data_IF_460916255859
#
_entry.id   IF_460916255859
#
_cell.length_a   1.000
_cell.length_b   1.000
_cell.length_c   1.000
_cell.angle_alpha   90.00
_cell.angle_beta   90.00
_cell.angle_gamma   90.00
#
_symmetry.space_group_name_H-M   'P 1'
#
loop_
_entity.id
_entity.type
_entity.pdbx_description
1 polymer ?
#
# COMPACT_ATOMS: atom_id res chain seq x y z
N UNK A 1 20.15 22.19 -53.67
CA UNK A 1 19.62 22.30 -52.05
C UNK A 1 18.77 20.91 -52.21
N UNK A 2 18.42 19.88 -51.77
CA UNK A 2 18.34 18.73 -51.37
C UNK A 2 17.33 18.93 -49.49
N UNK A 3 15.61 19.11 -49.40
CA UNK A 3 15.06 18.97 -48.27
C UNK A 3 15.05 18.11 -47.55
N UNK A 4 15.89 18.06 -46.32
CA UNK A 4 16.27 17.17 -45.25
C UNK A 4 14.57 16.57 -44.79
N UNK A 5 14.72 15.74 -44.62
CA UNK A 5 13.74 14.60 -43.93
C UNK A 5 13.34 14.40 -42.25
N UNK A 6 12.34 15.13 -42.28
CA UNK A 6 12.34 15.55 -40.53
C UNK A 6 11.60 13.66 -40.29
N UNK A 7 12.56 13.22 -39.18
CA UNK A 7 12.16 12.28 -38.84
C UNK A 7 10.96 12.24 -37.39
N UNK A 8 10.05 11.60 -37.98
CA UNK A 8 9.00 11.71 -37.35
C UNK A 8 9.16 10.94 -35.67
N UNK A 9 8.74 11.72 -34.81
CA UNK A 9 9.51 10.81 -33.31
C UNK A 9 7.96 9.88 -33.56
N UNK A 10 8.90 8.94 -32.62
CA UNK A 10 7.89 7.74 -31.87
C UNK A 10 6.17 8.14 -31.85
N UNK A 11 5.27 7.22 -32.18
CA UNK A 11 3.66 6.87 -32.06
C UNK A 11 3.31 7.38 -30.59
N UNK A 12 2.60 8.37 -30.14
CA UNK A 12 2.24 8.55 -28.58
C UNK A 12 1.93 6.98 -28.57
N UNK A 13 2.09 6.89 -27.38
CA UNK A 13 1.65 5.41 -26.66
C UNK A 13 -0.43 5.66 -26.90
N UNK A 14 -0.71 4.42 -27.58
CA UNK A 14 -2.29 3.92 -27.76
C UNK A 14 -3.03 4.56 -26.37
N UNK A 15 -4.40 5.08 -26.48
CA UNK A 15 -4.80 5.55 -24.74
C UNK A 15 -5.40 4.73 -24.22
N UNK A 16 -4.73 4.07 -22.82
CA UNK A 16 -5.09 3.02 -22.56
C UNK A 16 -6.65 3.12 -21.93
N UNK A 17 -7.23 2.68 -22.56
CA UNK A 17 -8.91 2.18 -22.75
C UNK A 17 -9.15 1.33 -21.44
N UNK A 18 -9.26 2.11 -20.37
CA UNK A 18 -9.41 1.98 -18.82
C UNK A 18 -10.76 0.91 -18.95
N UNK A 19 -11.09 -0.24 -19.03
CA UNK A 19 -12.19 -0.85 -18.80
C UNK A 19 -12.64 -0.52 -17.29
N UNK A 20 -14.07 -0.21 -17.70
CA UNK A 20 -14.77 0.10 -15.91
C UNK A 20 -14.48 -1.29 -14.85
N UNK A 21 -14.84 -1.34 -13.79
CA UNK A 21 -14.35 -2.25 -12.64
C UNK A 21 -15.66 -3.31 -12.84
N UNK A 22 -15.43 -4.69 -12.62
CA UNK A 22 -16.53 -5.35 -12.20
C UNK A 22 -17.81 -4.97 -11.76
N UNK A 23 -19.03 -6.07 -12.18
CA UNK A 23 -20.56 -5.33 -11.14
C UNK A 23 -21.14 -6.70 -11.02
N UNK A 24 -21.19 -7.10 -9.85
CA UNK A 24 -22.20 -8.14 -9.10
C UNK A 24 -23.82 -7.71 -9.04
N UNK A 25 -24.58 -8.07 -9.98
CA UNK A 25 -25.98 -7.28 -10.12
C UNK A 25 -26.43 -7.95 -8.96
N UNK A 26 -26.40 -9.67 -9.22
CA UNK A 26 -27.02 -10.12 -8.03
C UNK A 26 -26.64 -9.89 -6.61
N UNK A 27 -27.59 -9.44 -5.53
CA UNK A 27 -27.47 -8.95 -4.28
C UNK A 27 -26.91 -10.04 -3.07
N UNK A 28 -27.29 -11.55 -3.05
CA UNK A 28 -27.43 -12.50 -2.64
C UNK A 28 -25.89 -13.24 -2.89
N UNK A 29 -25.39 -12.78 -4.27
CA UNK A 29 -24.21 -13.47 -4.45
C UNK A 29 -22.71 -12.53 -4.27
N UNK A 30 -23.25 -11.10 -4.08
CA UNK A 30 -22.51 -10.33 -3.53
C UNK A 30 -22.12 -10.46 -2.19
N UNK A 31 -23.73 -10.76 -1.10
CA UNK A 31 -23.21 -10.98 0.14
C UNK A 31 -22.73 -12.00 0.75
N UNK A 32 -22.70 -13.20 -0.37
CA UNK A 32 -22.01 -14.35 -0.42
C UNK A 32 -20.54 -14.56 -0.06
N UNK A 33 -20.24 -13.57 -1.36
CA UNK A 33 -18.90 -13.26 -1.63
C UNK A 33 -18.27 -12.52 -0.35
N UNK A 34 -18.89 -12.04 0.32
CA UNK A 34 -18.58 -11.18 1.92
C UNK A 34 -18.63 -12.08 2.89
N UNK A 35 -19.54 -12.83 2.35
CA UNK A 35 -19.66 -13.72 4.38
C UNK A 35 -18.63 -14.64 3.99
N UNK A 36 -17.90 -15.70 3.11
CA UNK A 36 -17.24 -16.39 2.82
C UNK A 36 -15.83 -15.59 2.94
N UNK A 37 -15.84 -14.26 2.45
CA UNK A 37 -14.02 -13.74 2.29
C UNK A 37 -14.27 -13.49 4.64
N UNK A 38 -15.10 -12.73 5.15
CA UNK A 38 -14.86 -12.84 6.24
C UNK A 38 -15.12 -14.40 6.75
N UNK A 39 -15.54 -15.33 6.23
CA UNK A 39 -15.72 -16.73 6.94
C UNK A 39 -16.77 -16.20 8.62
N UNK A 40 -17.68 -15.38 7.98
CA UNK A 40 -18.70 -14.75 9.07
C UNK A 40 -20.21 -14.88 7.96
N UNK A 41 -21.12 -15.56 9.18
CA UNK A 41 -22.70 -15.65 8.56
C UNK A 41 -23.46 -14.63 9.53
N UNK A 42 -24.09 -13.82 8.21
CA UNK A 42 -24.60 -12.62 9.64
C UNK A 42 -25.84 -13.25 9.72
N UNK A 43 -26.47 -12.32 10.89
CA UNK A 43 -27.83 -12.72 11.39
C UNK A 43 -28.92 -12.05 11.27
N UNK A 44 -28.64 -10.90 10.89
CA UNK A 44 -29.24 -9.88 9.97
C UNK A 44 -28.63 -9.58 8.50
N UNK A 45 -28.99 -9.80 7.17
CA UNK A 45 -28.33 -9.67 6.70
C UNK A 45 -28.45 -8.50 5.82
N UNK A 46 -29.70 -7.72 6.27
CA UNK A 46 -29.98 -6.15 5.56
C UNK A 46 -28.77 -5.31 6.22
N UNK A 47 -28.01 -6.05 7.26
CA UNK A 47 -25.97 -4.81 7.57
C UNK A 47 -25.69 -4.56 6.87
N UNK A 48 -25.71 -6.21 5.75
CA UNK A 48 -24.59 -6.10 4.96
C UNK A 48 -24.90 -5.52 3.31
N UNK A 49 -26.11 -5.96 3.14
CA UNK A 49 -26.94 -4.99 2.23
C UNK A 49 -26.97 -3.71 2.09
N UNK A 50 -27.11 -3.16 3.48
CA UNK A 50 -26.85 -1.70 3.54
C UNK A 50 -25.44 -1.49 3.59
N UNK A 51 -24.56 -2.15 3.63
CA UNK A 51 -22.77 -1.54 3.28
C UNK A 51 -22.27 -1.68 2.33
N UNK A 52 -23.40 -2.44 1.33
CA UNK A 52 -22.83 -3.40 -0.05
C UNK A 52 -23.82 -2.46 -1.10
N UNK A 53 -24.42 -0.93 -0.37
CA UNK A 53 -25.23 0.42 -1.27
C UNK A 53 -24.32 1.60 -1.26
N UNK A 54 -23.92 2.23 -2.52
CA UNK A 54 -23.88 3.37 -2.72
C UNK A 54 -24.94 4.29 -2.55
N UNK A 55 -24.80 5.50 -2.33
CA UNK A 55 -25.85 6.59 -2.00
C UNK A 55 -26.53 6.98 -3.72
N UNK A 56 -25.63 6.60 -4.72
CA UNK A 56 -26.47 7.13 -5.74
C UNK A 56 -26.97 5.67 -6.42
N UNK A 57 -26.71 4.76 -6.01
CA UNK A 57 -28.02 3.63 -6.19
C UNK A 57 -29.44 3.71 -6.43
N UNK A 58 -29.89 4.29 -5.51
CA UNK A 58 -31.44 4.59 -5.55
C UNK A 58 -31.46 5.81 -4.25
N UNK A 59 -32.67 6.51 -4.43
CA UNK A 59 -32.77 8.07 -3.51
C UNK A 59 -33.34 7.39 -2.49
N UNK A 60 -33.95 6.68 -2.25
CA UNK A 60 -34.48 6.27 -1.08
C UNK A 60 -34.34 4.91 -0.39
N UNK A 61 -33.01 4.45 -0.82
CA UNK A 61 -32.09 3.29 -0.24
C UNK A 61 -31.21 3.25 0.96
N UNK A 62 -31.33 2.37 2.13
CA UNK A 62 -30.31 2.57 2.90
C UNK A 62 -28.83 2.48 2.45
N UNK A 63 -28.31 3.72 2.42
CA UNK A 63 -26.67 3.36 1.87
C UNK A 63 -25.83 3.25 3.25
N UNK A 64 -24.28 3.04 3.08
CA UNK A 64 -23.68 2.21 3.87
C UNK A 64 -23.21 2.96 4.62
N UNK A 65 -23.49 4.75 4.36
CA UNK A 65 -22.77 5.67 5.12
C UNK A 65 -23.40 5.87 7.05
N UNK A 66 -24.21 5.18 7.13
CA UNK A 66 -24.40 5.12 8.82
C UNK A 66 -23.33 4.06 9.19
N UNK A 67 -23.38 3.54 8.76
CA UNK A 67 -22.48 1.76 9.16
C UNK A 67 -21.06 2.46 8.38
N UNK A 68 -20.61 3.02 7.85
CA UNK A 68 -18.90 4.26 7.53
C UNK A 68 -18.98 4.70 9.08
N UNK A 69 -19.91 5.53 9.21
CA UNK A 69 -19.71 6.72 10.08
C UNK A 69 -19.36 5.47 11.83
N UNK A 70 -19.91 4.67 11.92
CA UNK A 70 -19.79 3.36 12.77
C UNK A 70 -18.66 2.58 13.01
N UNK A 71 -18.28 2.35 11.80
CA UNK A 71 -17.10 1.18 10.96
C UNK A 71 -16.00 2.20 10.99
N UNK A 72 -15.96 3.66 10.92
CA UNK A 72 -14.48 4.25 11.38
C UNK A 72 -14.13 4.45 13.30
N UNK A 73 -15.21 4.51 13.96
CA UNK A 73 -14.64 4.66 14.69
C UNK A 73 -14.42 3.14 15.92
N UNK A 74 -15.27 2.28 14.92
CA UNK A 74 -15.16 0.69 15.70
C UNK A 74 -13.73 -0.24 15.44
N UNK A 75 -13.73 0.52 13.93
CA UNK A 75 -12.20 -0.43 13.39
C UNK A 75 -11.08 0.94 14.16
N UNK A 76 -11.42 1.96 14.25
CA UNK A 76 -10.08 2.94 15.22
C UNK A 76 -9.92 2.45 16.68
N UNK A 77 -10.92 1.75 17.26
CA UNK A 77 -10.74 1.26 19.02
C UNK A 77 -9.70 0.20 18.71
N UNK A 78 -10.17 -1.13 17.84
CA UNK A 78 -10.00 -2.41 17.84
C UNK A 78 -8.45 -2.54 17.00
N UNK A 79 -8.14 -1.10 16.63
CA UNK A 79 -6.79 -1.09 16.23
C UNK A 79 -6.18 -0.88 17.20
N UNK A 80 -6.41 0.41 17.85
CA UNK A 80 -5.99 0.89 19.20
C UNK A 80 -5.86 -0.11 19.94
N UNK A 81 -6.83 -0.66 20.29
CA UNK A 81 -6.65 -1.97 21.21
C UNK A 81 -5.53 -3.04 20.93
N UNK A 82 -5.21 -3.61 19.98
CA UNK A 82 -4.57 -4.25 18.93
C UNK A 82 -3.16 -3.70 19.21
N UNK A 83 -2.88 -2.52 19.11
CA UNK A 83 -1.29 -2.14 18.96
C UNK A 83 -1.24 -1.32 20.49
N UNK A 84 -1.53 -1.31 21.16
CA UNK A 84 -1.81 -0.91 22.59
C UNK A 84 -1.38 -2.61 23.13
N UNK A 85 -1.84 -3.65 22.93
CA UNK A 85 -1.59 -4.65 23.58
C UNK A 85 -0.05 -5.40 22.96
N UNK A 86 0.25 -5.00 21.25
CA UNK A 86 1.16 -5.92 20.93
C UNK A 86 2.36 -4.87 21.14
N UNK A 87 2.40 -3.91 21.73
CA UNK A 87 3.32 -2.73 21.93
C UNK A 87 3.59 -2.27 22.99
N UNK A 88 3.49 -2.75 24.14
CA UNK A 88 3.78 -2.07 25.50
C UNK A 88 5.32 -1.27 26.08
N UNK A 89 5.75 -0.97 25.23
CA UNK A 89 6.56 -0.26 25.47
C UNK A 89 6.85 1.08 24.71
N UNK A 90 5.73 1.12 23.67
CA UNK A 90 5.39 2.11 22.74
C UNK A 90 4.98 3.42 23.57
N UNK A 91 5.49 4.77 23.44
CA UNK A 91 4.43 5.73 23.71
C UNK A 91 3.29 6.44 23.03
N UNK A 92 2.38 7.27 23.20
CA UNK A 92 1.21 7.47 22.85
C UNK A 92 1.07 8.26 21.37
N UNK A 93 2.45 8.77 20.82
CA UNK A 93 3.04 9.25 19.48
C UNK A 93 2.94 8.06 18.44
N UNK A 94 4.28 7.32 18.97
CA UNK A 94 4.02 6.25 17.93
C UNK A 94 3.08 5.25 17.94
N UNK A 95 2.59 5.26 19.09
CA UNK A 95 1.25 4.25 18.97
C UNK A 95 -0.23 4.57 18.13
N UNK A 96 -0.19 6.14 18.44
CA UNK A 96 -0.76 7.22 16.79
C UNK A 96 -0.65 7.06 15.49
N UNK A 97 0.65 7.29 15.42
CA UNK A 97 1.29 6.61 14.04
C UNK A 97 0.78 5.28 13.44
N UNK A 98 1.07 4.87 13.91
CA UNK A 98 1.03 2.75 13.72
C UNK A 98 -0.29 3.37 13.36
N UNK A 99 -0.65 3.14 13.98
CA UNK A 99 -2.58 3.41 13.89
C UNK A 99 -3.08 4.11 12.42
N UNK A 100 -2.74 5.49 12.89
CA UNK A 100 -3.26 6.32 11.35
C UNK A 100 -2.31 5.63 10.37
N UNK A 101 -1.79 5.08 10.10
CA UNK A 101 -0.73 4.03 9.44
C UNK A 101 -1.72 2.83 8.70
N UNK A 102 -2.45 2.12 9.45
CA UNK A 102 -3.15 1.06 9.43
C UNK A 102 -4.51 1.61 8.85
N UNK A 103 -4.91 2.77 9.34
CA UNK A 103 -6.33 2.74 8.94
C UNK A 103 -6.69 4.02 8.26
N UNK A 104 -5.63 4.09 7.34
CA UNK A 104 -5.64 5.86 6.31
C UNK A 104 -6.80 5.33 5.59
N UNK A 105 -7.12 6.00 4.97
CA UNK A 105 -8.44 5.90 3.80
C UNK A 105 -7.44 5.32 2.66
N UNK A 106 -6.13 5.40 2.21
CA UNK A 106 -5.53 4.89 1.39
C UNK A 106 -5.00 3.32 1.47
N UNK A 107 -4.52 3.32 3.00
CA UNK A 107 -5.01 1.85 3.60
C UNK A 107 -5.91 0.85 3.41
N UNK A 108 -7.04 1.67 3.89
CA UNK A 108 -8.57 0.65 3.87
C UNK A 108 -9.03 0.72 1.89
N UNK A 109 -8.42 1.65 1.44
CA UNK A 109 -8.86 1.54 -0.12
C UNK A 109 -8.20 0.63 -1.04
N UNK A 110 -6.80 0.35 -0.75
CA UNK A 110 -6.20 -0.93 -1.15
C UNK A 110 -6.85 -1.98 -0.13
N UNK A 111 -6.98 -2.14 0.58
CA UNK A 111 -7.69 -3.69 1.06
C UNK A 111 -8.62 -4.25 0.37
N UNK A 112 -9.77 -2.65 0.30
CA UNK A 112 -10.84 -3.02 -0.99
C UNK A 112 -10.55 -3.51 -2.33
N UNK A 113 -9.31 -3.25 -2.58
CA UNK A 113 -8.83 -3.72 -4.28
C UNK A 113 -8.72 -4.78 -3.90
N UNK A 114 -7.41 -5.41 -2.93
CA UNK A 114 -6.64 -6.66 -2.90
C UNK A 114 -8.22 -7.64 -2.80
N UNK A 115 -9.08 -7.43 -1.91
CA UNK A 115 -10.35 -8.29 -1.64
C UNK A 115 -11.24 -8.29 -2.43
N UNK A 116 -11.37 -7.73 -3.66
CA UNK A 116 -12.26 -7.18 -4.87
C UNK A 116 -13.67 -6.85 -4.44
N UNK A 117 -13.64 -5.68 -3.74
CA UNK A 117 -15.23 -5.44 -2.83
C UNK A 117 -15.58 -4.39 -3.61
N UNK A 118 -14.92 -3.41 -4.47
CA UNK A 118 -15.45 -2.37 -5.33
C UNK A 118 -16.67 -2.99 -6.07
N UNK A 119 -16.49 -4.46 -6.53
CA UNK A 119 -17.42 -4.86 -8.09
C UNK A 119 -18.59 -5.59 -7.31
N UNK A 120 -18.39 -5.23 -5.92
CA UNK A 120 -19.61 -5.79 -4.65
C UNK A 120 -20.78 -4.67 -4.49
N UNK A 121 -20.02 -3.63 -4.45
CA UNK A 121 -20.70 -2.45 -4.05
C UNK A 121 -22.04 -2.02 -5.19
N UNK A 122 -23.22 -1.73 -4.71
CA UNK A 122 -24.31 -1.74 -5.50
C UNK A 122 -24.06 0.10 -5.82
N UNK A 123 -24.06 0.73 -6.84
CA UNK A 123 -23.64 2.10 -7.39
C UNK A 123 -24.66 2.30 -9.12
N UNK A 124 -24.95 3.39 -9.08
CA UNK A 124 -25.03 4.12 -10.48
C UNK A 124 -24.36 5.10 -10.29
N UNK A 125 -22.72 5.42 -10.63
CA UNK A 125 -22.07 6.48 -10.66
C UNK A 125 -20.99 6.11 -11.96
N UNK A 126 -20.97 6.78 -12.68
CA UNK A 126 -19.77 6.00 -13.97
C UNK A 126 -18.32 6.98 -13.67
N UNK A 127 -18.70 8.07 -12.92
CA UNK A 127 -17.13 8.70 -12.87
C UNK A 127 -16.58 7.95 -11.72
N UNK A 128 -17.40 7.72 -10.92
CA UNK A 128 -16.71 6.96 -9.68
C UNK A 128 -16.55 5.55 -10.19
N UNK A 129 -16.96 5.06 -10.69
CA UNK A 129 -15.81 3.89 -11.77
C UNK A 129 -14.70 4.10 -12.66
N UNK A 130 -14.64 5.46 -13.25
CA UNK A 130 -13.36 5.80 -13.68
C UNK A 130 -12.33 5.77 -12.91
N UNK A 131 -12.34 6.83 -11.15
CA UNK A 131 -11.66 6.72 -10.59
C UNK A 131 -11.07 6.02 -9.72
N UNK A 132 -12.01 5.38 -9.67
CA UNK A 132 -11.59 3.50 -8.85
C UNK A 132 -11.07 2.70 -9.73
N UNK A 133 -11.09 2.36 -11.12
CA UNK A 133 -10.48 1.91 -12.22
C UNK A 133 -9.13 2.36 -12.55
N UNK A 134 -9.00 3.92 -12.36
CA UNK A 134 -7.46 4.18 -12.66
C UNK A 134 -6.95 3.84 -11.36
N UNK A 135 -7.42 4.12 -10.06
CA UNK A 135 -6.81 3.40 -8.81
C UNK A 135 -6.48 2.05 -9.06
N UNK A 136 -7.18 0.97 -9.44
CA UNK A 136 -6.82 -0.17 -9.20
C UNK A 136 -6.02 -0.55 -10.07
N UNK A 137 -5.95 0.02 -11.44
CA UNK A 137 -4.30 -0.10 -12.06
C UNK A 137 -3.56 0.13 -11.80
N UNK A 138 -3.31 1.22 -11.12
CA UNK A 138 -2.48 2.06 -10.49
C UNK A 138 -1.95 1.26 -9.66
N UNK A 139 -2.76 0.58 -8.51
CA UNK A 139 -1.94 -0.62 -7.67
C UNK A 139 -1.72 -1.90 -7.92
N UNK A 140 -2.06 -2.16 -9.08
CA UNK A 140 -1.64 -3.53 -9.75
C UNK A 140 -0.36 -3.53 -10.48
N UNK A 141 0.13 -2.22 -10.38
CA UNK A 141 1.06 -1.59 -11.47
C UNK A 141 2.11 -1.84 -10.55
N UNK A 142 2.35 -1.68 -9.29
CA UNK A 142 3.11 -1.70 -8.01
C UNK A 142 3.98 -2.92 -8.39
N UNK A 143 5.32 -2.89 -8.41
CA UNK A 143 6.05 -4.15 -8.28
C UNK A 143 5.83 -5.24 -6.78
N UNK A 144 5.55 -6.17 -7.15
CA UNK A 144 4.99 -7.25 -6.19
C UNK A 144 6.11 -8.00 -4.85
N UNK A 145 7.61 -7.82 -5.90
CA UNK A 145 8.35 -8.07 -5.11
C UNK A 145 10.04 -7.22 -5.63
N UNK A 146 10.73 -7.07 -5.11
CA UNK A 146 11.89 -7.06 -4.30
C UNK A 146 11.73 -6.20 -3.09
N UNK A 147 12.17 -6.07 -1.74
CA UNK A 147 12.03 -5.45 -0.75
C UNK A 147 10.77 -4.32 -0.25
N UNK A 148 9.87 -4.57 0.24
CA UNK A 148 8.75 -4.00 0.99
C UNK A 148 8.54 -2.53 0.53
N UNK A 149 8.03 -2.31 -0.76
CA UNK A 149 8.43 -0.04 -0.67
C UNK A 149 7.15 0.45 -0.77
N UNK A 150 5.87 -0.65 -1.04
CA UNK A 150 4.45 -0.30 -1.04
C UNK A 150 3.63 -1.17 -0.13
N UNK A 151 3.83 -2.22 0.44
CA UNK A 151 2.33 -2.26 1.32
C UNK A 151 1.93 -1.40 2.12
N UNK A 152 2.51 -0.30 2.63
CA UNK A 152 1.52 1.19 3.18
C UNK A 152 1.47 2.11 2.38
N UNK A 153 1.42 2.20 1.95
CA UNK A 153 0.85 3.16 0.61
C UNK A 153 1.63 4.21 -0.14
N UNK A 154 1.19 5.24 -0.73
CA UNK A 154 2.16 5.87 -1.59
C UNK A 154 1.83 5.84 -3.32
N UNK A 155 0.09 5.67 -3.80
CA UNK A 155 0.25 5.59 -5.23
C UNK A 155 0.46 6.99 -5.61
N UNK A 156 0.76 7.39 -6.86
CA UNK A 156 0.69 8.88 -7.70
C UNK A 156 -0.71 9.03 -7.68
N UNK A 157 -1.32 8.09 -7.97
CA UNK A 157 -3.20 8.45 -7.50
C UNK A 157 -3.63 9.07 -6.00
N UNK A 158 -4.35 9.38 -6.05
CA UNK A 158 -5.70 9.85 -5.01
C UNK A 158 -6.49 8.72 -4.36
N UNK A 159 -6.09 7.63 -3.43
CA UNK A 159 -7.32 6.59 -3.35
C UNK A 159 -8.74 7.56 -3.56
N UNK A 160 -9.70 6.84 -4.23
CA UNK A 160 -11.29 6.75 -4.19
C UNK A 160 -11.72 6.60 -2.50
N UNK A 161 -12.61 7.63 -1.88
CA UNK A 161 -12.88 7.40 -0.58
C UNK A 161 -13.65 6.25 -0.22
N UNK A 162 -14.67 5.95 -1.65
CA UNK A 162 -15.81 5.34 -1.28
C UNK A 162 -14.83 3.30 -1.02
N UNK A 163 -13.73 3.35 -1.70
CA UNK A 163 -13.03 1.85 -1.39
C UNK A 163 -12.88 2.10 0.56
N UNK A 164 -12.36 2.96 1.04
CA UNK A 164 -12.46 3.34 2.09
C UNK A 164 -13.62 2.61 3.24
N UNK A 165 -14.57 3.53 2.49
CA UNK A 165 -15.91 3.56 3.25
C UNK A 165 -16.74 2.17 3.14
N UNK A 166 -16.35 1.53 2.17
CA UNK A 166 -16.94 -0.13 1.87
C UNK A 166 -16.30 -0.97 3.24
N UNK A 167 -14.80 -0.45 3.48
CA UNK A 167 -14.58 -1.52 4.42
C UNK A 167 -14.96 -1.11 5.54
N UNK A 168 -14.79 -0.02 6.04
CA UNK A 168 -15.55 0.79 7.71
C UNK A 168 -16.77 0.30 7.61
N UNK A 169 -17.66 0.17 6.72
CA UNK A 169 -19.12 -0.37 6.77
C UNK A 169 -19.04 -1.95 6.43
N UNK A 170 -18.42 -2.75 6.07
CA UNK A 170 -18.36 -3.88 6.07
C UNK A 170 -17.99 -4.47 7.38
N UNK A 171 -16.85 -3.99 7.93
CA UNK A 171 -16.59 -4.10 9.29
C UNK A 171 -18.04 -3.66 10.55
N UNK A 172 -18.55 -2.38 10.03
CA UNK A 172 -19.60 -1.96 10.89
C UNK A 172 -20.84 -2.85 10.81
N UNK A 173 -21.16 -3.30 9.79
CA UNK A 173 -22.04 -4.36 9.41
C UNK A 173 -21.96 -5.73 10.64
N UNK A 174 -20.83 -5.89 10.79
CA UNK A 174 -20.25 -7.00 11.57
C UNK A 174 -20.33 -6.64 13.15
N UNK A 175 -19.62 -5.47 13.23
CA UNK A 175 -20.30 -5.47 14.85
C UNK A 175 -21.46 -5.02 15.00
N UNK A 176 -22.44 -4.21 14.15
CA UNK A 176 -23.62 -4.20 14.86
C UNK A 176 -24.16 -5.37 15.01
N UNK A 177 -24.55 -6.26 13.99
CA UNK A 177 -24.72 -7.64 14.00
C UNK A 177 -24.48 -8.55 15.09
N UNK A 178 -23.08 -8.64 15.82
CA UNK A 178 -22.27 -9.29 16.87
C UNK A 178 -22.82 -8.09 18.02
N UNK A 179 -23.29 -7.56 17.87
CA UNK A 179 -23.94 -6.70 19.24
C UNK A 179 -23.22 -5.62 19.72
N UNK A 180 -22.24 -5.11 18.80
CA UNK A 180 -21.46 -4.29 19.57
C UNK A 180 -20.08 -4.75 20.15
N UNK A 181 -19.44 -6.15 19.90
CA UNK A 181 -18.44 -6.54 20.57
C UNK A 181 -17.32 -6.52 19.33
N UNK A 182 -16.29 -5.81 20.08
CA UNK A 182 -15.08 -4.92 20.00
C UNK A 182 -14.44 -6.51 19.43
N UNK A 183 -14.10 -7.42 20.45
CA UNK A 183 -13.32 -8.56 20.25
C UNK A 183 -14.07 -9.54 18.98
N UNK A 184 -15.30 -9.96 18.97
CA UNK A 184 -15.53 -10.28 17.65
C UNK A 184 -15.63 -9.40 16.57
N UNK A 185 -15.51 -7.91 16.44
CA UNK A 185 -14.91 -7.42 15.14
C UNK A 185 -13.91 -7.84 15.38
N UNK A 186 -13.19 -7.25 15.90
CA UNK A 186 -11.55 -8.18 15.66
C UNK A 186 -11.32 -9.05 15.10
N UNK A 187 -11.79 -9.91 15.57
CA UNK A 187 -11.65 -11.87 15.61
C UNK A 187 -12.20 -11.90 13.89
N UNK A 188 -13.14 -11.41 13.50
CA UNK A 188 -13.69 -11.89 12.05
C UNK A 188 -13.00 -10.51 10.86
N UNK A 189 -12.38 -9.46 11.37
CA UNK A 189 -12.02 -8.46 10.10
C UNK A 189 -10.83 -8.46 10.37
N UNK A 190 -10.10 -8.86 11.47
CA UNK A 190 -8.45 -8.58 11.24
C UNK A 190 -7.82 -9.10 10.22
N UNK A 191 -8.32 -10.05 10.08
CA UNK A 191 -7.15 -10.53 8.87
C UNK A 191 -7.52 -10.11 7.22
N UNK A 192 -8.89 -9.23 6.73
CA UNK A 192 -8.75 -8.32 5.80
C UNK A 192 -7.64 -7.17 5.84
N UNK A 193 -7.11 -6.69 7.05
CA UNK A 193 -6.15 -5.88 7.40
C UNK A 193 -4.97 -6.07 7.10
N UNK A 194 -4.51 -7.68 6.56
CA UNK A 194 -2.93 -7.99 6.54
C UNK A 194 -2.74 -7.55 5.56
N UNK A 195 -1.36 -7.18 5.39
CA UNK A 195 -0.01 -7.31 5.80
C UNK A 195 -0.63 -6.30 6.95
N UNK A 196 -0.45 -6.05 8.33
CA UNK A 196 -0.84 -4.89 9.07
C UNK A 196 0.54 -4.12 9.03
N UNK A 197 0.41 -3.23 9.05
CA UNK A 197 1.95 -1.97 10.12
C UNK A 197 2.27 -2.68 11.11
N UNK A 198 3.37 -2.54 11.37
CA UNK A 198 3.55 -2.93 12.81
C UNK A 198 5.60 -1.77 13.32
N UNK A 199 5.34 -1.81 14.21
CA UNK A 199 6.45 -0.93 14.57
C UNK A 199 8.21 -1.41 14.15
N UNK A 200 8.36 -2.79 13.80
CA UNK A 200 9.20 -2.86 12.62
C UNK A 200 9.24 -2.77 11.30
N UNK A 201 8.00 -2.46 10.90
CA UNK A 201 7.67 -2.49 9.29
C UNK A 201 7.33 -1.23 9.16
N UNK A 202 7.15 0.45 10.07
CA UNK A 202 6.50 1.52 9.68
C UNK A 202 8.15 2.22 8.96
N UNK A 203 8.84 1.52 10.06
CA UNK A 203 10.36 2.38 9.37
C UNK A 203 10.81 2.14 7.53
N UNK A 204 10.09 0.68 7.24
CA UNK A 204 10.01 0.58 6.01
C UNK A 204 9.54 1.44 4.90
N UNK A 205 9.25 2.68 5.43
CA UNK A 205 8.53 3.91 4.60
C UNK A 205 9.89 4.67 4.35
N UNK A 206 9.45 5.28 2.78
CA UNK A 206 10.83 5.71 2.43
C UNK A 206 11.38 6.31 2.61
N UNK A 207 10.75 7.37 3.02
CA UNK A 207 11.79 8.56 4.02
C UNK A 207 12.53 7.85 5.10
N UNK A 208 11.66 7.65 6.07
CA UNK A 208 12.46 7.19 7.11
C UNK A 208 13.63 5.90 6.84
N UNK A 209 13.52 4.89 5.88
CA UNK A 209 14.76 4.20 5.48
C UNK A 209 15.80 5.30 4.72
N UNK A 210 15.48 6.23 4.04
CA UNK A 210 16.53 7.04 3.43
C UNK A 210 17.26 8.39 4.70
N UNK A 211 16.63 8.36 5.69
CA UNK A 211 16.90 9.22 7.14
C UNK A 211 18.17 7.89 7.64
N UNK A 212 17.63 6.55 7.86
CA UNK A 212 18.78 5.73 8.58
C UNK A 212 19.40 5.72 7.59
N UNK A 213 19.59 5.42 6.17
CA UNK A 213 20.64 4.92 5.16
C UNK A 213 21.56 6.30 5.12
N UNK A 214 20.88 7.40 5.50
CA UNK A 214 22.11 8.69 5.53
C UNK A 214 22.95 8.91 6.62
N UNK A 215 22.53 8.03 8.03
CA UNK A 215 22.63 8.51 9.08
C UNK A 215 23.94 7.38 9.53
N UNK A 216 23.27 6.35 8.57
CA UNK A 216 24.50 4.90 8.84
C UNK A 216 25.67 5.80 7.92
N UNK A 217 25.38 6.58 7.25
CA UNK A 217 27.26 7.16 6.42
C UNK A 217 27.51 8.21 6.32
N UNK A 218 26.80 8.26 8.54
CA UNK A 218 27.34 10.01 8.68
C UNK A 218 26.57 11.17 7.75
N UNK A 219 25.60 11.23 7.22
CA UNK A 219 25.10 12.07 6.35
C UNK A 219 23.92 12.38 6.56
N UNK A 220 23.02 13.62 6.64
CA UNK A 220 21.96 14.02 6.81
C UNK A 220 20.84 14.54 5.79
N UNK A 221 19.53 13.63 5.60
CA UNK A 221 19.27 13.92 4.47
C UNK A 221 17.89 15.57 4.72
N UNK A 222 17.84 16.43 3.98
CA UNK A 222 17.09 17.78 3.85
C UNK A 222 16.07 17.52 2.72
N UNK A 223 14.80 17.74 2.95
CA UNK A 223 13.70 17.94 2.37
C UNK A 223 13.26 19.54 1.47
N UNK A 224 13.53 20.01 0.51
CA UNK A 224 13.15 20.91 0.12
C UNK A 224 11.66 20.94 -0.45
N UNK A 225 10.43 21.56 -0.17
CA UNK A 225 9.62 21.59 -0.81
C UNK A 225 9.00 23.36 -1.63
N UNK A 226 8.48 23.07 -3.00
CA UNK A 226 8.26 24.12 -3.29
C UNK A 226 6.84 23.50 -4.29
N UNK A 227 5.68 25.07 -4.83
CA UNK A 227 5.15 24.69 -5.79
C UNK A 227 4.96 25.03 -7.16
N UNK A 228 4.50 24.08 -8.06
CA UNK A 228 4.36 24.73 -9.42
C UNK A 228 3.18 23.69 -10.96
N UNK A 229 2.42 24.95 -10.73
CA UNK A 229 1.35 24.48 -11.61
C UNK A 229 0.43 24.01 -10.46
N UNK A 230 0.15 23.82 -9.65
CA UNK A 230 -0.84 23.47 -8.77
C UNK A 230 -0.40 21.81 -8.17
N UNK A 231 0.79 21.97 -8.01
CA UNK A 231 1.39 20.30 -8.24
C UNK A 231 2.50 20.92 -7.11
N UNK A 232 3.09 20.13 -5.71
CA UNK A 232 3.94 19.88 -4.76
C UNK A 232 5.30 19.29 -5.55
N UNK A 233 6.28 19.55 -5.32
CA UNK A 233 7.59 19.34 -5.81
C UNK A 233 8.30 19.02 -4.68
N UNK A 234 8.74 18.53 -4.43
CA UNK A 234 9.93 17.89 -3.17
C UNK A 234 11.31 17.12 -3.43
N UNK A 235 12.26 17.95 -3.20
CA UNK A 235 13.78 17.82 -3.64
C UNK A 235 14.73 17.35 -2.06
N UNK A 236 14.84 16.11 -2.76
CA UNK A 236 16.05 15.21 -1.12
C UNK A 236 17.00 15.54 -1.71
N UNK A 237 17.82 16.62 -0.66
CA UNK A 237 19.46 16.80 -0.46
C UNK A 237 20.38 15.55 0.29
N UNK A 238 21.15 15.12 0.11
CA UNK A 238 22.05 13.97 1.23
C UNK A 238 23.22 14.95 0.75
N UNK A 239 24.08 15.81 1.72
CA UNK A 239 25.34 16.08 1.67
C UNK A 239 25.39 17.23 0.96
N UNK A 240 24.23 17.77 0.93
CA UNK A 240 23.96 19.25 -0.35
C UNK A 240 23.84 18.73 -2.15
N UNK A 241 23.82 17.27 -2.23
CA UNK A 241 23.61 16.97 -3.48
C UNK A 241 22.49 16.25 -3.47
N UNK A 242 21.62 16.68 -5.18
CA UNK A 242 20.04 16.53 -5.21
C UNK A 242 19.80 14.84 -5.71
N UNK A 243 19.46 14.28 -4.73
CA UNK A 243 19.92 12.50 -4.57
C UNK A 243 18.66 12.06 -5.20
N UNK A 244 17.24 12.95 -5.18
CA UNK A 244 15.81 12.93 -5.27
C UNK A 244 14.69 13.26 -5.34
N UNK A 245 13.99 13.42 -6.35
CA UNK A 245 12.80 14.30 -6.75
C UNK A 245 11.36 13.43 -6.91
N UNK A 246 10.50 14.33 -5.85
CA UNK A 246 9.28 13.63 -5.73
C UNK A 246 8.10 14.66 -6.15
N UNK A 247 7.22 14.45 -7.27
CA UNK A 247 5.72 15.53 -7.77
C UNK A 247 4.46 15.23 -7.06
N UNK A 248 3.52 15.49 -6.22
CA UNK A 248 2.44 15.30 -6.42
C UNK A 248 1.23 16.54 -6.05
N UNK A 249 0.23 16.57 -6.27
CA UNK A 249 -0.66 17.44 -5.36
C UNK A 249 -0.43 17.65 -4.62
N UNK A 250 -0.51 16.62 -3.79
CA UNK A 250 -0.21 16.35 -2.28
C UNK A 250 1.26 16.45 -1.32
N UNK A 251 1.67 17.51 -0.54
CA UNK A 251 2.60 17.87 -0.01
C UNK A 251 3.41 15.94 0.53
N UNK A 252 2.76 15.03 0.92
CA UNK A 252 2.89 14.08 1.68
C UNK A 252 3.28 13.03 0.85
N UNK A 253 2.62 12.95 -0.38
CA UNK A 253 2.62 11.99 -1.32
C UNK A 253 3.93 12.35 -2.40
N UNK A 254 4.32 14.02 -2.49
CA UNK A 254 5.60 14.42 -3.40
C UNK A 254 7.22 13.68 -2.80
N UNK A 255 6.88 14.18 -0.87
CA UNK A 255 7.79 13.73 -0.48
C UNK A 255 7.73 12.30 -0.21
N UNK A 256 7.05 11.07 -0.29
CA UNK A 256 7.29 10.16 0.08
C UNK A 256 7.86 9.76 -1.74
N UNK A 257 7.62 10.24 -2.75
CA UNK A 257 7.88 10.17 -4.08
C UNK A 257 9.50 10.22 -4.07
N UNK A 258 9.85 11.51 -3.87
CA UNK A 258 11.19 12.01 -3.30
C UNK A 258 12.48 10.95 -2.91
N UNK A 259 11.56 10.73 -2.03
CA UNK A 259 12.34 9.68 -0.93
C UNK A 259 12.74 8.19 -1.64
N UNK A 260 11.87 7.86 -1.91
CA UNK A 260 11.91 6.45 -2.83
C UNK A 260 12.93 6.75 -4.10
N UNK A 261 13.07 7.58 -4.76
CA UNK A 261 13.73 8.13 -5.67
C UNK A 261 15.29 8.79 -5.27
N UNK A 262 15.46 9.26 -3.97
CA UNK A 262 16.57 8.89 -3.35
C UNK A 262 16.79 7.66 -3.23
N UNK A 263 16.45 6.72 -2.71
CA UNK A 263 16.58 5.39 -2.27
C UNK A 263 17.41 4.96 -3.06
N UNK A 264 16.34 4.74 -4.25
CA UNK A 264 17.24 4.30 -5.70
C UNK A 264 18.03 4.50 -6.05
N UNK A 265 18.97 5.80 -6.33
CA UNK A 265 19.34 6.46 -6.65
C UNK A 265 20.86 6.13 -6.03
N UNK A 266 20.71 6.37 -4.80
CA UNK A 266 21.77 6.09 -3.63
C UNK A 266 22.04 4.09 -3.35
N UNK A 267 21.09 3.69 -3.95
CA UNK A 267 21.33 2.04 -3.87
C UNK A 267 22.02 2.04 -4.96
N UNK A 268 21.81 2.42 -6.39
CA UNK A 268 22.47 2.12 -7.31
C UNK A 268 24.02 2.81 -7.94
N UNK A 269 24.27 3.80 -6.36
CA UNK A 269 25.60 4.38 -6.64
C UNK A 269 26.83 3.78 -6.37
N UNK A 270 26.40 2.77 -5.56
CA UNK A 270 27.03 1.64 -5.05
C UNK A 270 27.97 0.79 -6.53
N UNK A 271 27.46 0.47 -7.17
CA UNK A 271 28.15 0.56 -8.86
C UNK A 271 29.11 1.31 -9.44
N UNK A 272 28.72 2.83 -8.80
CA UNK A 272 29.42 3.53 -10.12
C UNK A 272 30.80 3.97 -8.70
N UNK A 273 31.71 4.05 -7.76
CA UNK A 273 32.44 4.44 -7.21
C UNK A 273 33.79 3.59 -7.37
N UNK A 274 33.79 2.65 -7.56
CA UNK A 274 34.89 1.35 -8.55
C UNK A 274 35.69 1.43 -9.73
N UNK A 275 36.08 2.10 -10.25
CA UNK A 275 36.50 2.94 -11.61
C UNK A 275 37.94 3.43 -11.45
N UNK A 276 38.51 3.12 -10.78
CA UNK A 276 40.11 3.77 -11.25
C UNK A 276 40.88 2.46 -10.41
N UNK A 277 41.29 1.91 -11.23
CA UNK A 277 42.53 0.37 -11.27
C UNK A 277 42.14 -1.26 -12.33
N UNK A 278 42.68 -0.63 -13.10
CA UNK A 278 42.83 -1.87 -14.02
C UNK A 278 43.22 -3.25 -13.88
N UNK A 279 42.45 -4.15 -14.11
CA UNK A 279 42.67 -5.53 -13.57
C UNK A 279 41.51 -6.74 -13.97
N UNK A 280 41.40 -7.40 -15.11
CA UNK A 280 40.64 -8.38 -15.05
C UNK A 280 39.80 -9.34 -13.70
N UNK A 281 39.05 -9.47 -14.17
CA UNK A 281 38.02 -11.14 -14.24
C UNK A 281 36.67 -11.05 -13.28
N UNK A 282 35.66 -11.25 -13.74
CA UNK A 282 34.27 -12.31 -13.17
C UNK A 282 34.50 -12.86 -12.11
N UNK A 283 34.13 -13.02 -11.32
CA UNK A 283 34.05 -13.55 -9.98
C UNK A 283 33.26 -14.05 -8.63
N UNK A 284 32.93 -12.40 -8.04
CA UNK A 284 32.95 -12.57 -6.73
C UNK A 284 31.33 -12.47 -5.98
N UNK A 285 30.65 -12.59 -6.61
CA UNK A 285 29.11 -12.08 -6.09
C UNK A 285 28.54 -14.33 -6.49
N UNK A 286 29.31 -14.85 -7.26
CA UNK A 286 28.84 -16.40 -7.09
C UNK A 286 29.74 -17.13 -5.83
N UNK A 287 31.16 -16.16 -5.42
CA UNK A 287 31.80 -16.53 -4.13
C UNK A 287 30.99 -16.73 -2.91
N UNK A 288 30.61 -15.33 -2.67
CA UNK A 288 29.66 -15.57 -1.66
C UNK A 288 28.94 -16.15 -1.19
N UNK A 289 27.64 -16.43 -2.48
CA UNK A 289 26.30 -17.01 -2.16
C UNK A 289 27.10 -18.55 -1.91
N UNK A 290 28.03 -19.27 -2.86
CA UNK A 290 28.79 -20.41 -2.69
C UNK A 290 28.88 -20.43 -1.43
N UNK A 291 29.73 -20.06 -0.01
CA UNK A 291 30.37 -19.80 1.10
C UNK A 291 29.03 -19.98 2.19
N UNK A 292 27.90 -19.05 1.67
CA UNK A 292 27.16 -18.72 2.58
C UNK A 292 26.25 -20.42 2.44
N UNK A 293 26.12 -20.61 1.25
CA UNK A 293 25.32 -21.86 1.09
C UNK A 293 25.90 -23.30 1.59
N UNK A 294 27.63 -23.50 1.59
CA UNK A 294 28.07 -24.12 2.44
C UNK A 294 28.35 -23.87 4.25
N UNK A 295 27.94 -23.05 4.58
CA UNK A 295 28.23 -22.68 5.97
C UNK A 295 27.10 -23.00 6.52
N UNK A 296 25.76 -22.89 5.65
CA UNK A 296 24.67 -23.65 6.22
C UNK A 296 24.77 -24.45 6.16
N UNK A 297 24.95 -25.68 5.00
CA UNK A 297 25.09 -27.29 5.20
C UNK A 297 26.15 -28.03 5.84
N UNK A 298 26.76 -27.35 6.34
CA UNK A 298 27.42 -27.27 7.72
C UNK A 298 27.06 -27.27 9.26
N UNK A 299 26.01 -26.09 9.23
CA UNK A 299 25.63 -26.28 10.65
C UNK A 299 23.86 -27.22 10.48
N UNK A 300 23.21 -27.10 9.29
CA UNK A 300 22.35 -28.71 9.16
C UNK A 300 23.15 -29.90 9.51
N UNK A 301 24.49 -30.11 9.48
CA UNK A 301 24.83 -31.40 9.29
C UNK A 301 25.27 -31.37 10.58
N UNK A 302 25.82 -30.04 11.29
CA UNK A 302 26.30 -30.59 12.95
C UNK A 302 24.71 -30.16 13.93
N UNK A 303 24.13 -30.37 13.62
CA UNK A 303 22.47 -30.23 14.14
C UNK A 303 21.88 -31.12 14.10
N UNK A 304 22.13 -32.11 13.21
CA UNK A 304 20.83 -33.12 12.61
C UNK A 304 20.17 -32.55 11.57
N UNK A 305 19.80 -31.23 11.19
CA UNK A 305 18.62 -30.69 10.84
C UNK A 305 18.92 -31.20 8.72
N UNK A 306 17.60 -31.22 8.50
CA UNK A 306 17.02 -31.65 7.19
C UNK A 306 17.77 -30.04 6.11
N UNK A 307 18.53 -30.93 5.04
CA UNK A 307 19.50 -29.87 4.07
C UNK A 307 18.57 -28.72 3.34
N UNK A 308 18.69 -28.02 3.35
CA UNK A 308 18.10 -26.79 2.69
C UNK A 308 18.45 -27.37 1.39
N UNK A 309 16.99 -26.66 0.47
CA UNK A 309 17.22 -26.71 -1.02
C UNK A 309 17.01 -25.58 -1.34
N UNK A 310 18.17 -25.20 -2.58
CA UNK A 310 17.83 -23.96 -3.10
C UNK A 310 17.68 -23.91 -4.12
N UNK A 311 16.13 -23.18 -4.41
CA UNK A 311 16.01 -22.85 -5.68
C UNK A 311 16.54 -21.59 -6.53
#
# INVERSE_FOLDING_TARGET
>A
MKPTSRKRGPPAPDPVVLRPPGFVADRAEAAARVERLLSYQFRDRRLLEEALTHQSFADDALSYQRLEFVGDSALGLAFSNFLYLTNPTLGPGPLSTLRAANISTEKLARVAVRHDLYPLLRRNCPRLDLLVGQFIETVKQEPEDDLGTVPYGGSVVKAPKVLADIVEAIAAAVYVDCKFDLEKLWKVTRWLFEPIITAETIDEQPVTMLHELCQKHGKTAQFKTWQKGGMTVVNVFVAGELVGIGTSEQKVIAKLNAARDALGKLAGAKQQVLTTGVGNGLGDEVGELRECKQKLNEQCSRKNWPKPIFK
#
